data_IF_858255345453
#
_entry.id   IF_858255345453
#
_cell.length_a   1.000
_cell.length_b   1.000
_cell.length_c   1.000
_cell.angle_alpha   90.00
_cell.angle_beta   90.00
_cell.angle_gamma   90.00
#
_symmetry.space_group_name_H-M   'P 1'
#
loop_
_entity.id
_entity.type
_entity.pdbx_description
1 polymer ?
#
# COMPACT_ATOMS: atom_id res chain seq x y z
N UNK A 1 20.98 -7.47 -3.13
CA UNK A 1 20.61 -7.20 -1.90
C UNK A 1 18.99 -6.37 -2.17
N UNK A 2 18.53 -6.51 -0.84
CA UNK A 2 16.78 -6.25 -0.87
C UNK A 2 16.87 -4.96 0.16
N UNK A 3 16.26 -3.36 -0.31
CA UNK A 3 15.61 -2.38 0.47
C UNK A 3 14.50 -2.44 0.91
N UNK A 4 14.79 -1.51 2.14
CA UNK A 4 13.26 -1.30 2.58
C UNK A 4 12.78 -0.14 2.40
N UNK A 5 11.56 0.01 2.02
CA UNK A 5 10.76 1.18 1.99
C UNK A 5 9.54 1.13 3.07
N UNK A 6 9.42 2.51 3.64
CA UNK A 6 7.83 2.56 4.74
C UNK A 6 7.41 3.64 4.07
N UNK A 7 6.16 3.57 4.09
CA UNK A 7 5.12 4.12 3.89
C UNK A 7 3.62 4.37 4.76
N UNK A 8 3.13 5.27 4.23
CA UNK A 8 2.26 5.87 5.37
C UNK A 8 0.83 6.35 4.51
N UNK A 9 -0.26 6.61 5.16
CA UNK A 9 -1.77 6.75 4.58
C UNK A 9 -2.87 6.22 5.94
N UNK A 10 -4.02 7.35 5.88
CA UNK A 10 -4.94 7.13 6.81
C UNK A 10 -6.08 6.49 5.97
N UNK A 11 -6.83 5.86 6.96
CA UNK A 11 -8.39 5.62 6.93
C UNK A 11 -9.30 6.54 7.24
N UNK A 12 -10.15 6.71 6.48
CA UNK A 12 -11.49 7.42 7.22
C UNK A 12 -11.96 7.28 8.61
N UNK A 13 -12.11 7.82 9.13
CA UNK A 13 -12.40 7.99 11.05
C UNK A 13 -13.65 7.57 10.96
N UNK A 14 -14.02 5.99 10.78
CA UNK A 14 -15.43 5.19 10.85
C UNK A 14 -15.15 3.80 11.36
N UNK A 15 -15.52 3.51 12.86
CA UNK A 15 -15.27 1.94 13.30
C UNK A 15 -15.46 0.56 11.81
N UNK A 16 -17.02 1.04 11.62
CA UNK A 16 -17.31 -0.04 10.87
C UNK A 16 -16.21 0.04 9.20
N UNK A 17 -15.84 1.17 8.78
CA UNK A 17 -14.96 0.93 7.58
C UNK A 17 -13.47 0.57 7.83
N UNK A 18 -13.13 0.60 9.18
CA UNK A 18 -11.41 0.33 9.82
C UNK A 18 -11.73 -1.26 9.55
N UNK A 19 -12.88 -1.78 10.31
CA UNK A 19 -13.42 -3.29 10.14
C UNK A 19 -13.20 -3.62 8.94
N UNK A 20 -14.30 -2.93 8.39
CA UNK A 20 -14.43 -3.59 6.73
C UNK A 20 -13.06 -3.97 6.14
N UNK A 21 -11.84 -2.73 6.24
CA UNK A 21 -10.90 -2.47 5.26
C UNK A 21 -9.77 -3.67 5.64
N UNK A 22 -9.98 -4.34 7.33
CA UNK A 22 -8.98 -5.12 7.98
C UNK A 22 -9.56 -6.51 7.08
N UNK A 23 -10.83 -6.84 7.48
CA UNK A 23 -11.52 -7.97 6.72
C UNK A 23 -11.44 -8.74 5.35
N UNK A 24 -10.87 -7.30 4.49
CA UNK A 24 -10.74 -7.39 3.12
C UNK A 24 -8.85 -8.11 3.25
N UNK A 25 -8.48 -7.66 4.01
CA UNK A 25 -7.29 -7.20 4.38
C UNK A 25 -6.50 -9.68 4.99
N UNK A 26 -7.53 -9.95 5.28
CA UNK A 26 -7.86 -11.16 5.56
C UNK A 26 -7.90 -12.25 4.62
N UNK A 27 -8.17 -11.79 3.67
CA UNK A 27 -8.13 -12.41 2.18
C UNK A 27 -7.91 -11.35 1.04
N UNK A 28 -7.00 -11.23 1.00
CA UNK A 28 -6.27 -10.54 -0.30
C UNK A 28 -6.61 -11.34 -1.56
N UNK A 29 -6.86 -10.49 -2.84
CA UNK A 29 -7.34 -11.92 -3.62
C UNK A 29 -5.95 -12.13 -4.11
N UNK A 30 -6.11 -13.42 -4.77
CA UNK A 30 -4.41 -13.59 -5.61
C UNK A 30 -3.90 -12.72 -6.34
N UNK A 31 -4.75 -12.39 -7.15
CA UNK A 31 -3.81 -11.16 -8.62
C UNK A 31 -3.41 -10.26 -7.64
N UNK A 32 -3.54 -9.58 -6.45
CA UNK A 32 -3.08 -8.68 -5.86
C UNK A 32 -1.58 -9.02 -5.67
N UNK A 33 -1.83 -10.04 -4.49
CA UNK A 33 -0.73 -10.57 -3.94
C UNK A 33 0.32 -10.96 -5.21
N UNK A 34 -0.29 -11.58 -6.62
CA UNK A 34 0.64 -12.07 -6.91
C UNK A 34 1.16 -10.80 -7.93
N UNK A 35 0.62 -9.64 -8.15
CA UNK A 35 1.26 -8.32 -9.24
C UNK A 35 1.92 -7.72 -8.04
N UNK A 36 2.33 -7.68 -6.64
CA UNK A 36 2.96 -7.23 -5.51
C UNK A 36 4.19 -8.21 -5.59
N UNK A 37 4.11 -9.04 -5.53
CA UNK A 37 5.42 -10.59 -6.15
C UNK A 37 5.95 -10.27 -7.30
N UNK A 38 5.49 -9.84 -8.28
CA UNK A 38 6.10 -9.81 -9.67
C UNK A 38 6.45 -8.52 -9.85
N UNK A 39 6.03 -7.37 -9.11
CA UNK A 39 7.08 -6.15 -9.14
C UNK A 39 8.37 -6.20 -8.41
N UNK A 40 8.91 -7.12 -7.90
CA UNK A 40 9.44 -7.11 -7.11
C UNK A 40 9.69 -7.00 -5.47
N UNK A 41 8.84 -6.99 -4.79
CA UNK A 41 8.57 -6.95 -3.63
C UNK A 41 8.61 -8.29 -2.77
N UNK A 42 9.70 -8.53 -2.09
CA UNK A 42 9.64 -10.01 -1.47
C UNK A 42 9.02 -9.90 0.29
N UNK A 43 8.33 -9.18 0.49
CA UNK A 43 8.02 -8.74 2.05
C UNK A 43 7.13 -7.75 1.98
N UNK A 44 5.76 -7.76 2.73
CA UNK A 44 5.28 -6.70 3.07
C UNK A 44 3.82 -6.67 4.57
N UNK A 45 4.34 -5.83 4.48
CA UNK A 45 3.20 -5.40 5.87
C UNK A 45 2.61 -4.43 6.56
N UNK A 46 1.68 -4.17 6.72
CA UNK A 46 0.79 -2.97 7.03
C UNK A 46 0.36 -3.38 8.41
N UNK A 47 0.82 -2.24 9.72
CA UNK A 47 0.35 -1.85 10.69
C UNK A 47 -0.71 -0.91 10.96
N UNK A 48 -1.74 -0.70 11.75
CA UNK A 48 -2.80 0.07 12.19
C UNK A 48 -2.86 0.48 13.04
N UNK A 49 -2.76 2.17 13.29
CA UNK A 49 -2.88 2.45 14.36
C UNK A 49 -3.99 4.03 14.62
N UNK A 50 -5.01 3.56 15.49
CA UNK A 50 -6.47 4.65 15.51
C UNK A 50 -6.71 4.71 13.56
N UNK A 51 -6.86 5.64 12.93
CA UNK A 51 -6.90 5.33 11.69
C UNK A 51 -5.21 5.64 10.77
N UNK A 52 -4.43 5.63 11.58
CA UNK A 52 -2.83 5.74 10.44
C UNK A 52 -2.50 4.17 10.10
N UNK A 53 -2.33 4.22 9.00
CA UNK A 53 -1.89 2.98 8.26
C UNK A 53 -0.26 3.30 8.03
N UNK A 54 0.32 2.36 8.35
CA UNK A 54 1.77 2.01 8.29
C UNK A 54 2.33 1.09 7.44
N UNK A 55 2.93 0.98 6.71
CA UNK A 55 3.32 0.00 5.10
C UNK A 55 4.77 -0.21 5.64
N UNK A 56 5.72 -1.47 5.43
CA UNK A 56 6.89 -1.85 5.32
C UNK A 56 6.98 -2.41 3.88
N UNK A 57 8.10 -2.55 3.16
CA UNK A 57 7.68 -3.50 2.27
C UNK A 57 9.70 -3.34 2.00
N UNK A 58 9.75 -4.85 1.76
CA UNK A 58 11.47 -4.95 1.23
C UNK A 58 11.30 -5.78 -0.17
N UNK A 59 11.98 -4.82 -0.73
CA UNK A 59 11.98 -5.48 -2.43
C UNK A 59 13.46 -5.51 -2.74
N UNK A 60 13.33 -5.86 -4.22
CA UNK A 60 14.72 -6.95 -4.35
C UNK A 60 15.59 -5.29 -5.37
N UNK A 61 16.78 -6.01 -5.30
CA UNK A 61 17.52 -5.07 -6.23
C UNK A 61 16.80 -4.66 -7.55
N UNK A 62 16.77 -3.48 -7.99
CA UNK A 62 16.57 -3.05 -9.54
C UNK A 62 14.51 -2.61 -9.02
N UNK A 63 14.23 -3.01 -7.93
CA UNK A 63 12.51 -2.09 -7.66
C UNK A 63 12.70 -1.25 -8.14
N UNK A 64 11.03 -0.54 -8.50
CA UNK A 64 11.15 1.09 -9.12
C UNK A 64 9.60 1.13 -8.89
N UNK A 65 9.49 2.15 -8.33
CA UNK A 65 8.14 2.80 -7.84
C UNK A 65 7.34 3.26 -9.37
N UNK A 66 8.07 3.25 -10.35
CA UNK A 66 7.77 4.16 -11.93
C UNK A 66 7.02 2.55 -12.40
N UNK A 67 7.70 1.89 -12.56
CA UNK A 67 7.24 0.52 -12.78
C UNK A 67 6.21 -0.11 -12.75
N UNK A 68 6.39 -0.42 -10.86
CA UNK A 68 5.11 -0.79 -10.47
C UNK A 68 3.87 -0.22 -10.98
N UNK A 69 3.84 1.11 -10.82
CA UNK A 69 2.81 2.04 -10.90
C UNK A 69 2.15 1.97 -12.32
N UNK A 70 2.99 2.00 -13.45
CA UNK A 70 3.00 1.07 -14.91
C UNK A 70 2.20 -0.37 -14.74
N UNK A 71 2.36 -0.83 -14.08
CA UNK A 71 2.09 -2.00 -14.27
C UNK A 71 1.04 -2.17 -13.83
N UNK A 72 0.91 -1.31 -12.50
CA UNK A 72 -0.52 -1.38 -11.27
C UNK A 72 -1.73 -0.69 -12.47
N UNK A 73 -1.44 0.20 -13.57
CA UNK A 73 -2.25 1.19 -14.05
C UNK A 73 -2.45 0.09 -15.61
N UNK A 74 -2.01 -0.95 -16.39
CA UNK A 74 -2.83 -1.61 -16.98
C UNK A 74 -3.01 -2.82 -16.43
N UNK A 75 -2.95 -3.69 -14.92
CA UNK A 75 -3.87 -4.55 -14.70
C UNK A 75 -5.30 -4.66 -13.89
N UNK A 76 -6.36 -4.84 -14.75
CA UNK A 76 -7.56 -4.74 -14.33
C UNK A 76 -8.23 -5.08 -12.64
N UNK A 77 -7.10 -5.78 -12.34
CA UNK A 77 -7.69 -6.47 -11.31
C UNK A 77 -7.05 -5.81 -9.76
N UNK A 78 -5.67 -5.40 -10.33
CA UNK A 78 -5.28 -4.05 -9.55
C UNK A 78 -5.96 -3.09 -9.47
N UNK A 79 -6.71 -2.42 -10.38
CA UNK A 79 -7.37 -1.23 -10.65
C UNK A 79 -8.31 -1.30 -10.14
N UNK A 80 -9.33 -2.23 -9.99
CA UNK A 80 -10.44 -2.95 -8.93
C UNK A 80 -10.61 -3.01 -7.80
N UNK A 81 -9.37 -3.37 -7.35
CA UNK A 81 -8.45 -3.80 -6.23
C UNK A 81 -8.63 -1.82 -5.13
N UNK A 82 -7.65 -1.52 -6.13
CA UNK A 82 -7.67 0.33 -5.89
C UNK A 82 -9.19 0.78 -5.66
N UNK A 83 -9.91 0.48 -6.35
CA UNK A 83 -11.16 1.06 -6.19
C UNK A 83 -11.72 1.02 -5.37
N UNK A 84 -11.75 -0.25 -4.65
CA UNK A 84 -12.17 -0.72 -3.38
C UNK A 84 -11.81 -0.08 -2.49
N UNK A 85 -10.36 -0.16 -2.33
CA UNK A 85 -10.03 0.31 -1.05
C UNK A 85 -9.85 1.95 -1.16
N UNK A 86 -10.13 2.82 -1.98
CA UNK A 86 -10.88 4.14 -1.68
C UNK A 86 -12.00 4.09 -1.24
N UNK A 87 -12.97 3.54 -0.43
CA UNK A 87 -13.94 3.38 -0.03
C UNK A 87 -13.43 3.84 1.43
N UNK A 88 -12.25 3.17 1.67
CA UNK A 88 -11.62 2.93 3.30
C UNK A 88 -10.98 4.14 3.50
N UNK A 89 -10.52 4.57 2.62
CA UNK A 89 -8.70 5.08 2.81
C UNK A 89 -9.28 6.61 2.74
N UNK A 90 -8.26 7.41 3.15
CA UNK A 90 -8.34 9.16 3.90
C UNK A 90 -7.13 9.76 3.08
N UNK A 91 -6.87 10.08 2.07
CA UNK A 91 -5.59 10.78 1.75
C UNK A 91 -5.13 11.54 2.90
N UNK A 92 -3.65 11.85 3.45
CA UNK A 92 -3.27 13.00 4.08
C UNK A 92 -2.88 13.91 3.48
N UNK A 93 -3.07 14.80 4.27
CA UNK A 93 -3.11 16.22 4.00
C UNK A 93 -1.72 16.70 3.09
N UNK A 94 -0.44 16.01 2.87
CA UNK A 94 0.26 16.10 2.34
C UNK A 94 0.43 15.41 0.56
N UNK A 95 -0.59 14.76 0.55
CA UNK A 95 -0.74 13.61 -0.85
C UNK A 95 -1.27 14.85 -1.98
N UNK A 96 -0.81 14.53 -2.73
CA UNK A 96 -1.07 15.52 -4.47
C UNK A 96 -2.75 14.75 -4.75
N UNK A 97 -3.09 15.64 -5.15
CA UNK A 97 -4.22 14.37 -6.26
C UNK A 97 -4.39 13.37 -6.88
N UNK A 98 -4.87 12.25 -5.95
CA UNK A 98 -4.39 10.81 -6.49
C UNK A 98 -3.51 9.88 -5.92
N UNK A 99 -2.39 10.40 -5.17
CA UNK A 99 -2.11 9.95 -4.52
C UNK A 99 -2.31 9.27 -2.80
N UNK A 100 -1.90 7.88 -2.68
CA UNK A 100 -2.44 7.19 -2.04
C UNK A 100 -1.19 7.25 -0.64
N UNK A 101 -0.90 6.15 -1.11
CA UNK A 101 0.07 5.92 0.04
C UNK A 101 1.45 7.13 -0.15
N UNK A 102 2.04 7.47 1.05
CA UNK A 102 3.28 8.17 0.76
C UNK A 102 4.80 7.82 1.83
N UNK A 103 5.59 7.40 0.46
CA UNK A 103 6.79 7.68 1.28
C UNK A 103 7.45 8.65 2.26
N UNK A 104 8.37 7.47 3.49
CA UNK A 104 8.39 7.99 4.35
C UNK A 104 10.17 8.19 4.25
N UNK A 105 10.68 9.42 5.11
CA UNK A 105 11.90 9.26 4.64
C UNK A 105 12.15 8.62 5.98
N UNK A 106 13.97 7.91 5.69
CA UNK A 106 14.71 7.38 6.71
C UNK A 106 15.42 8.74 7.74
N UNK A 107 15.34 8.54 8.81
CA UNK A 107 15.78 9.47 9.51
C UNK A 107 17.04 8.55 10.54
N UNK A 108 17.07 7.61 10.52
CA UNK A 108 18.15 6.86 11.42
C UNK A 108 17.91 5.33 11.12
N UNK A 109 18.92 4.90 11.56
CA UNK A 109 19.16 3.37 11.00
C UNK A 109 20.73 3.36 12.22
N UNK A 110 20.37 2.61 12.90
CA UNK A 110 21.39 1.54 13.93
C UNK A 110 22.42 1.10 12.87
#
# INVERSE_FOLDING_TARGET
MSERYCLTLDLKDSPRLIEDYKRHHQRVWPEITQSIRDAGIDDMEIYLLGTRLFMIMEVKAGFSFEEKARTDRSNPKVQEWEKLMWKFQQPLPQARSGEKWLLMERIFRL
#
